data_IF_890982901339
#
_entry.id   IF_890982901339
#
_cell.length_a   1.000
_cell.length_b   1.000
_cell.length_c   1.000
_cell.angle_alpha   90.00
_cell.angle_beta   90.00
_cell.angle_gamma   90.00
#
_symmetry.space_group_name_H-M   'P 1'
#
loop_
_entity.id
_entity.type
_entity.pdbx_description
1 polymer ?
#
# COMPACT_ATOMS: atom_id res chain seq x y z
N UNK A 1 -8.07 -7.46 -15.34
CA UNK A 1 -8.31 -7.45 -13.89
C UNK A 1 -9.39 -6.60 -13.33
N UNK A 2 -10.21 -6.23 -12.18
CA UNK A 2 -11.33 -5.14 -11.96
C UNK A 2 -11.20 -5.12 -10.60
N UNK A 3 -10.97 -4.20 -10.35
CA UNK A 3 -11.17 -3.56 -8.42
C UNK A 3 -12.65 -4.03 -7.91
N UNK A 4 -12.76 -4.36 -6.75
CA UNK A 4 -14.14 -4.90 -6.55
C UNK A 4 -14.27 -4.38 -4.90
N UNK A 5 -15.44 -3.89 -4.73
CA UNK A 5 -15.55 -3.01 -3.35
C UNK A 5 -15.37 -3.28 -2.19
N UNK A 6 -15.61 -5.27 -2.17
CA UNK A 6 -14.87 -6.46 -1.24
C UNK A 6 -13.54 -6.10 -0.97
N UNK A 7 -12.84 -6.65 -2.27
CA UNK A 7 -11.12 -6.16 -2.30
C UNK A 7 -10.53 -5.20 -1.57
N UNK A 8 -11.16 -3.60 -2.00
CA UNK A 8 -10.85 -2.59 -1.57
C UNK A 8 -11.30 -2.57 0.06
N UNK A 9 -12.26 -3.08 0.29
CA UNK A 9 -12.70 -2.96 1.93
C UNK A 9 -11.55 -4.22 2.74
N UNK A 10 -11.67 -5.13 2.16
CA UNK A 10 -10.14 -5.68 2.53
C UNK A 10 -9.32 -5.14 2.27
N UNK A 11 -8.45 -4.73 1.43
CA UNK A 11 -6.87 -4.25 1.88
C UNK A 11 -7.18 -3.18 2.58
N UNK A 12 -8.37 -2.12 3.27
CA UNK A 12 -8.62 -1.00 3.97
C UNK A 12 -8.01 -1.74 5.39
N UNK A 13 -9.09 -2.82 5.56
CA UNK A 13 -9.10 -3.37 6.53
C UNK A 13 -7.73 -4.21 7.83
N UNK A 14 -7.38 -4.71 6.52
CA UNK A 14 -6.07 -5.30 6.68
C UNK A 14 -4.90 -4.51 6.73
N UNK A 15 -4.72 -3.75 5.72
CA UNK A 15 -3.67 -2.39 6.72
C UNK A 15 -3.85 -2.00 8.17
N UNK A 16 -5.42 -1.73 8.04
CA UNK A 16 -5.52 -1.12 9.53
C UNK A 16 -5.31 -2.09 10.58
N UNK A 17 -5.63 -3.37 10.35
CA UNK A 17 -5.89 -3.83 11.63
C UNK A 17 -4.28 -4.95 11.91
N UNK A 18 -3.53 -5.29 10.85
CA UNK A 18 -1.93 -5.92 11.09
C UNK A 18 -0.61 -4.50 10.90
N UNK A 19 0.10 -5.44 11.85
CA UNK A 19 1.33 -4.73 11.58
C UNK A 19 2.15 -4.97 10.43
N UNK A 20 2.80 -3.43 10.28
CA UNK A 20 3.45 -3.59 8.46
C UNK A 20 4.75 -4.47 8.35
N UNK A 21 5.82 -3.81 8.90
CA UNK A 21 7.03 -3.84 8.99
C UNK A 21 7.95 -3.81 9.80
N UNK A 22 8.67 -3.90 10.30
CA UNK A 22 10.07 -3.62 11.26
C UNK A 22 10.77 -2.58 10.17
N UNK A 23 10.63 -3.04 9.14
CA UNK A 23 11.92 -1.99 8.38
C UNK A 23 11.15 -0.49 8.13
N UNK A 24 10.32 -0.32 7.47
CA UNK A 24 9.70 1.13 7.49
C UNK A 24 8.65 1.06 8.88
N UNK A 25 8.45 2.95 9.24
CA UNK A 25 7.22 3.07 9.54
C UNK A 25 5.90 2.81 8.96
N UNK A 26 5.03 2.86 9.12
CA UNK A 26 3.59 2.56 8.49
C UNK A 26 3.16 4.45 7.85
N UNK A 27 3.13 4.39 6.60
CA UNK A 27 3.34 5.19 6.14
C UNK A 27 1.99 6.10 6.64
N UNK A 28 1.91 7.90 6.83
CA UNK A 28 1.11 8.31 7.40
C UNK A 28 -0.16 8.77 6.20
N UNK A 29 0.24 8.99 4.99
CA UNK A 29 -0.83 9.01 4.24
C UNK A 29 -2.15 7.98 4.31
N UNK A 30 -1.97 7.16 4.65
CA UNK A 30 -2.90 5.82 4.85
C UNK A 30 -4.33 6.60 5.72
N UNK A 31 -4.09 7.78 6.98
CA UNK A 31 -4.72 8.55 7.55
C UNK A 31 -5.70 9.20 6.52
N UNK A 32 -5.18 10.13 5.93
CA UNK A 32 -5.76 10.91 4.95
C UNK A 32 -6.62 10.10 3.76
N UNK A 33 -6.06 8.76 3.16
CA UNK A 33 -6.66 7.82 2.05
C UNK A 33 -7.80 7.15 3.21
N UNK A 34 -8.19 7.11 4.55
CA UNK A 34 -8.93 6.66 5.05
C UNK A 34 -10.40 7.64 5.14
N UNK A 35 -9.79 9.25 5.69
CA UNK A 35 -10.73 10.23 5.91
C UNK A 35 -11.43 10.58 4.64
N UNK A 36 -10.95 10.37 3.64
CA UNK A 36 -11.96 10.36 2.13
C UNK A 36 -11.91 9.28 1.65
N UNK A 37 -12.20 7.56 2.15
CA UNK A 37 -12.19 6.26 1.94
C UNK A 37 -13.36 6.94 0.53
N UNK A 38 -14.36 7.20 1.26
CA UNK A 38 -15.08 6.96 -0.28
C UNK A 38 -15.42 7.68 -1.58
N UNK A 39 -14.40 8.50 -1.85
CA UNK A 39 -14.04 9.20 -2.91
C UNK A 39 -13.00 8.37 -3.28
N UNK A 40 -11.96 8.33 -2.62
CA UNK A 40 -10.85 6.95 -2.95
C UNK A 40 -11.54 5.98 -3.83
N UNK A 41 -12.77 5.04 -2.78
CA UNK A 41 -13.04 4.12 -3.40
C UNK A 41 -13.80 4.26 -4.63
N UNK A 42 -14.21 5.03 -4.63
CA UNK A 42 -15.53 5.53 -5.96
C UNK A 42 -14.38 5.93 -7.34
N UNK A 43 -13.17 6.05 -6.75
CA UNK A 43 -12.28 6.71 -8.03
C UNK A 43 -11.36 4.97 -8.34
N UNK A 44 -11.14 4.47 -7.54
CA UNK A 44 -10.46 3.27 -7.67
C UNK A 44 -11.55 2.03 -8.21
N UNK A 45 -12.55 1.94 -8.05
CA UNK A 45 -13.82 1.36 -8.57
C UNK A 45 -13.99 1.98 -10.20
N UNK A 46 -14.15 2.99 -10.35
CA UNK A 46 -14.32 3.53 -11.52
C UNK A 46 -13.19 3.42 -12.72
N UNK A 47 -11.44 3.12 -12.01
CA UNK A 47 -10.57 3.27 -12.79
C UNK A 47 -10.19 2.01 -13.64
N UNK A 48 -9.69 2.41 -14.50
CA UNK A 48 -8.92 0.93 -14.98
C UNK A 48 -7.83 0.61 -14.70
N UNK A 49 -7.73 -0.54 -14.49
CA UNK A 49 -6.08 -1.38 -14.17
C UNK A 49 -4.98 -1.42 -15.17
N UNK A 50 -5.54 -0.86 -16.44
CA UNK A 50 -5.21 -1.10 -17.78
C UNK A 50 -4.16 0.25 -18.01
N UNK A 51 -2.98 0.02 -17.71
CA UNK A 51 -2.35 1.06 -17.70
C UNK A 51 -2.32 2.12 -16.09
N UNK A 52 -2.47 1.13 -15.27
CA UNK A 52 -2.43 1.90 -14.12
C UNK A 52 -1.17 1.98 -13.76
N UNK A 53 -0.27 3.01 -13.45
CA UNK A 53 0.75 3.19 -12.82
C UNK A 53 0.87 3.80 -11.71
N UNK A 54 1.94 2.15 -11.17
CA UNK A 54 2.40 2.78 -9.23
C UNK A 54 3.63 3.21 -9.55
N UNK A 55 4.03 4.10 -8.57
CA UNK A 55 4.75 4.91 -8.33
C UNK A 55 6.07 3.81 -7.82
N UNK A 56 7.43 4.84 -7.87
CA UNK A 56 8.46 3.69 -7.62
C UNK A 56 8.40 3.61 -6.27
N UNK A 57 8.96 2.41 -5.61
CA UNK A 57 8.91 1.95 -3.96
C UNK A 57 9.85 3.08 -3.69
N UNK A 58 9.88 3.28 -2.31
CA UNK A 58 10.82 3.32 -1.48
C UNK A 58 11.61 2.09 -1.16
N UNK A 59 13.08 2.27 -1.65
CA UNK A 59 13.99 0.82 -1.42
C UNK A 59 15.06 1.14 -0.78
N UNK A 60 15.51 0.51 0.20
CA UNK A 60 16.88 0.47 0.77
C UNK A 60 17.18 -0.55 1.28
N UNK A 61 18.59 -0.73 1.42
CA UNK A 61 19.11 -2.15 2.20
C UNK A 61 19.12 -2.39 3.55
N UNK A 62 18.69 -3.62 4.17
CA UNK A 62 18.65 -3.74 5.48
C UNK A 62 20.04 -4.81 5.94
N UNK A 63 20.38 -4.76 6.57
CA UNK A 63 21.25 -5.90 6.99
C UNK A 63 20.34 -6.79 7.96
N UNK A 64 20.94 -7.99 7.34
CA UNK A 64 20.89 -9.25 8.21
C UNK A 64 21.44 -9.77 9.14
N UNK A 65 20.83 -10.56 10.05
CA UNK A 65 21.64 -10.60 10.98
C UNK A 65 23.09 -11.86 11.34
N UNK A 66 23.29 -12.25 9.93
CA UNK A 66 24.46 -13.31 9.80
C UNK A 66 25.19 -12.74 8.46
N UNK A 67 25.12 -11.29 8.73
CA UNK A 67 25.85 -10.53 7.19
C UNK A 67 25.30 -10.68 5.61
N UNK A 68 25.77 -9.90 4.70
CA UNK A 68 24.71 -8.57 4.01
C UNK A 68 23.58 -8.34 3.69
N UNK A 69 23.00 -8.09 3.23
CA UNK A 69 21.54 -6.84 2.55
C UNK A 69 20.39 -8.10 2.24
N UNK A 70 19.45 -7.48 2.99
CA UNK A 70 18.09 -7.64 1.88
C UNK A 70 17.47 -6.13 1.38
N UNK A 71 17.01 -6.45 0.17
CA UNK A 71 16.83 -5.05 -0.09
C UNK A 71 14.92 -5.52 0.12
N UNK A 72 14.78 -4.11 0.52
CA UNK A 72 13.27 -3.73 1.20
C UNK A 72 12.50 -2.98 0.82
N UNK A 73 11.31 -3.04 0.28
CA UNK A 73 10.56 -1.99 -0.47
C UNK A 73 9.43 -1.63 0.12
N UNK A 74 8.97 0.04 0.29
CA UNK A 74 7.66 -0.14 0.63
C UNK A 74 7.05 0.93 -0.30
N UNK A 75 6.17 0.45 -1.10
CA UNK A 75 5.18 0.80 -2.08
C UNK A 75 3.95 2.45 -1.49
N UNK A 76 4.05 2.99 -2.33
CA UNK A 76 3.08 3.96 -1.78
C UNK A 76 1.65 3.85 -1.36
N UNK A 77 1.20 4.37 -0.54
CA UNK A 77 -0.11 3.40 0.21
C UNK A 77 -1.05 3.69 -0.97
N UNK A 78 -1.24 4.21 -1.99
CA UNK A 78 -2.27 4.23 -3.05
C UNK A 78 -1.87 2.85 -3.77
N UNK A 79 -0.80 2.71 -4.08
CA UNK A 79 -0.61 1.41 -4.95
C UNK A 79 0.04 0.26 -3.69
N UNK A 80 -0.87 0.14 -2.49
CA UNK A 80 -0.99 -1.14 -1.66
C UNK A 80 -2.54 -1.48 -1.91
N UNK A 81 -3.46 -0.34 -2.44
CA UNK A 81 -4.90 -1.05 -2.32
C UNK A 81 -5.11 -1.65 -3.94
#
# INVERSE_FOLDING_TARGET
>A
MVLTDASLEFARNHITAFYDTDFYPKPFEFYALWNSWAEVKSYLLAASLAGAHTSNPRVLPWAKARGGYRIVHQLEPLGTL
#
